data_IF_640182333328
#
_entry.id   IF_640182333328
#
_cell.length_a   1.000
_cell.length_b   1.000
_cell.length_c   1.000
_cell.angle_alpha   90.00
_cell.angle_beta   90.00
_cell.angle_gamma   90.00
#
_symmetry.space_group_name_H-M   'P 1'
#
loop_
_entity.id
_entity.type
_entity.pdbx_description
1 polymer ?
#
# COMPACT_ATOMS: atom_id res chain seq x y z
N UNK A 1 -22.62 -44.31 -34.97
CA UNK A 1 -22.54 -42.53 -34.63
C UNK A 1 -21.61 -42.52 -33.65
N UNK A 2 -20.78 -41.04 -34.09
CA UNK A 2 -19.58 -40.95 -32.94
C UNK A 2 -20.55 -40.01 -31.80
N UNK A 3 -19.97 -40.84 -30.69
CA UNK A 3 -20.01 -40.04 -29.17
C UNK A 3 -19.18 -39.66 -28.74
N UNK A 4 -19.84 -38.20 -28.37
CA UNK A 4 -18.91 -36.97 -28.30
C UNK A 4 -18.60 -37.23 -26.49
N UNK A 5 -17.36 -36.75 -26.13
CA UNK A 5 -16.58 -36.86 -25.05
C UNK A 5 -17.82 -36.09 -23.69
N UNK A 6 -18.13 -36.24 -22.90
CA UNK A 6 -18.57 -35.77 -22.18
C UNK A 6 -18.57 -34.89 -20.82
N UNK A 7 -17.40 -33.57 -20.80
CA UNK A 7 -17.21 -33.08 -20.22
C UNK A 7 -17.42 -32.67 -19.17
N UNK A 8 -17.13 -33.61 -17.87
CA UNK A 8 -17.68 -33.30 -16.88
C UNK A 8 -17.04 -31.95 -15.95
N UNK A 9 -17.34 -31.10 -16.01
CA UNK A 9 -17.46 -29.67 -14.75
C UNK A 9 -17.43 -30.34 -13.55
N UNK A 10 -16.04 -30.78 -13.22
CA UNK A 10 -16.27 -31.12 -11.28
C UNK A 10 -16.41 -29.68 -10.86
N UNK A 11 -17.60 -29.26 -10.41
CA UNK A 11 -17.72 -28.08 -9.36
C UNK A 11 -16.49 -27.99 -8.70
N UNK A 12 -15.90 -26.75 -8.85
CA UNK A 12 -14.83 -26.07 -8.02
C UNK A 12 -15.31 -26.40 -6.31
N UNK A 13 -15.68 -27.60 -5.49
CA UNK A 13 -16.35 -27.73 -4.52
C UNK A 13 -15.02 -27.12 -3.21
N UNK A 14 -14.62 -26.19 -3.25
CA UNK A 14 -13.52 -25.74 -2.83
C UNK A 14 -13.93 -24.35 -2.68
N UNK A 15 -14.29 -23.54 -3.84
CA UNK A 15 -14.94 -21.62 -3.43
C UNK A 15 -16.23 -21.83 -2.43
N UNK A 16 -16.29 -20.84 -1.99
CA UNK A 16 -17.56 -19.98 -1.33
C UNK A 16 -17.85 -18.60 -2.33
N UNK A 17 -18.96 -18.51 -2.29
CA UNK A 17 -19.33 -17.58 -3.00
C UNK A 17 -20.60 -16.72 -1.76
N UNK A 18 -20.75 -15.83 -2.59
CA UNK A 18 -21.63 -14.47 -1.95
C UNK A 18 -23.09 -15.32 -1.05
N UNK A 19 -23.71 -16.32 -1.81
CA UNK A 19 -25.08 -17.11 -1.15
C UNK A 19 -24.95 -17.89 -0.45
N UNK A 20 -23.45 -18.40 -0.21
CA UNK A 20 -23.36 -19.86 0.45
C UNK A 20 -22.50 -18.90 1.69
N UNK A 21 -22.37 -17.67 1.68
CA UNK A 21 -22.08 -16.58 2.72
C UNK A 21 -23.31 -16.65 3.68
N UNK A 22 -24.34 -15.84 2.72
CA UNK A 22 -25.60 -15.76 3.55
C UNK A 22 -26.15 -16.53 3.99
N UNK A 23 -26.02 -17.72 3.61
CA UNK A 23 -26.81 -19.63 4.13
C UNK A 23 -26.26 -19.70 5.68
N UNK A 24 -24.90 -19.35 5.56
CA UNK A 24 -23.98 -19.86 6.85
C UNK A 24 -24.18 -18.87 8.05
N UNK A 25 -24.30 -17.13 7.06
CA UNK A 25 -24.92 -16.52 8.46
C UNK A 25 -26.01 -16.67 8.65
N UNK A 26 -27.17 -17.05 7.81
CA UNK A 26 -28.48 -17.32 8.21
C UNK A 26 -28.75 -18.28 9.44
N UNK A 27 -28.21 -19.50 8.87
CA UNK A 27 -27.80 -20.50 9.79
C UNK A 27 -27.33 -20.82 10.97
N UNK A 28 -25.86 -19.93 11.44
CA UNK A 28 -25.71 -19.22 12.45
C UNK A 28 -26.51 -18.46 13.23
N UNK A 29 -27.31 -17.21 12.90
CA UNK A 29 -28.35 -16.38 13.60
C UNK A 29 -29.35 -17.76 14.25
N UNK A 30 -29.39 -18.87 13.40
CA UNK A 30 -30.52 -19.61 14.07
C UNK A 30 -29.93 -20.34 14.84
N UNK A 31 -28.66 -20.25 15.71
CA UNK A 31 -28.31 -21.23 16.41
C UNK A 31 -27.36 -22.52 16.57
N UNK A 32 -27.46 -22.52 14.96
CA UNK A 32 -27.38 -24.06 14.40
C UNK A 32 -25.77 -24.63 14.49
N UNK A 33 -25.46 -25.67 15.20
CA UNK A 33 -23.95 -25.71 15.43
C UNK A 33 -23.34 -25.85 14.17
N UNK A 34 -22.02 -25.85 13.86
CA UNK A 34 -21.50 -26.30 12.51
C UNK A 34 -21.31 -27.73 12.14
N UNK A 35 -21.70 -28.60 12.94
CA UNK A 35 -21.76 -30.04 11.65
C UNK A 35 -23.51 -30.05 11.61
N UNK A 36 -24.30 -29.99 11.87
CA UNK A 36 -25.49 -29.56 11.44
C UNK A 36 -25.49 -28.94 10.24
N UNK A 37 -25.13 -27.84 9.95
CA UNK A 37 -25.09 -26.61 9.27
C UNK A 37 -24.76 -27.15 7.38
N UNK A 38 -23.05 -27.50 8.01
CA UNK A 38 -22.66 -28.31 7.14
C UNK A 38 -23.54 -29.31 6.12
N UNK A 39 -24.00 -30.38 7.23
CA UNK A 39 -24.63 -31.12 6.70
C UNK A 39 -25.47 -30.89 5.73
N UNK A 40 -26.79 -30.14 6.05
CA UNK A 40 -27.76 -29.90 5.32
C UNK A 40 -27.23 -28.91 4.04
N UNK A 41 -26.39 -28.03 4.43
CA UNK A 41 -26.23 -26.75 3.14
C UNK A 41 -24.46 -26.88 2.67
N UNK A 42 -23.90 -27.59 3.18
CA UNK A 42 -22.70 -27.57 2.76
C UNK A 42 -22.12 -28.96 2.58
N UNK A 43 -22.86 -29.73 2.26
CA UNK A 43 -22.10 -31.48 1.69
C UNK A 43 -20.71 -31.57 1.34
N UNK A 44 -20.21 -31.01 0.60
CA UNK A 44 -18.49 -31.07 0.35
C UNK A 44 -17.50 -29.73 0.94
N UNK A 45 -18.12 -29.14 1.69
CA UNK A 45 -17.27 -28.16 3.06
C UNK A 45 -17.15 -29.42 4.33
N UNK A 46 -15.96 -29.03 5.21
CA UNK A 46 -15.81 -29.92 6.24
C UNK A 46 -16.85 -28.68 7.50
N UNK A 47 -17.24 -28.87 8.79
CA UNK A 47 -17.95 -28.56 9.40
C UNK A 47 -16.86 -27.50 10.08
N UNK A 48 -15.22 -27.56 10.04
CA UNK A 48 -14.38 -26.50 10.22
C UNK A 48 -14.05 -25.17 9.63
N UNK A 49 -14.27 -25.93 8.31
CA UNK A 49 -14.39 -24.96 6.73
C UNK A 49 -15.72 -23.76 7.12
N UNK A 50 -16.44 -24.25 7.70
CA UNK A 50 -17.71 -23.60 8.05
C UNK A 50 -17.60 -22.38 9.08
N UNK A 51 -17.06 -22.87 10.27
CA UNK A 51 -16.79 -22.31 11.02
C UNK A 51 -15.56 -20.88 10.86
N UNK A 52 -14.77 -21.18 9.79
CA UNK A 52 -13.58 -20.40 9.97
C UNK A 52 -13.99 -19.46 8.91
N UNK A 53 -14.69 -19.58 7.65
CA UNK A 53 -15.46 -18.94 6.64
C UNK A 53 -16.18 -18.00 7.77
N UNK A 54 -17.20 -18.36 9.05
CA UNK A 54 -18.10 -17.61 9.45
C UNK A 54 -17.34 -16.23 10.23
N UNK A 55 -15.93 -17.23 10.70
CA UNK A 55 -15.01 -16.31 11.76
C UNK A 55 -14.13 -14.88 10.65
N UNK A 56 -13.79 -15.30 9.58
CA UNK A 56 -13.47 -14.36 8.56
C UNK A 56 -14.88 -13.55 8.07
N UNK A 57 -15.80 -13.20 7.71
CA UNK A 57 -17.02 -12.75 7.80
C UNK A 57 -17.79 -12.12 8.94
N UNK A 58 -16.82 -12.45 9.97
CA UNK A 58 -17.60 -11.39 10.65
C UNK A 58 -16.67 -10.51 11.24
N UNK A 59 -15.30 -11.36 11.14
CA UNK A 59 -13.68 -10.02 10.55
C UNK A 59 -14.00 -9.23 10.14
N UNK A 60 -14.56 -9.51 9.11
CA UNK A 60 -14.87 -8.55 7.65
C UNK A 60 -15.94 -7.57 8.24
N UNK A 61 -17.27 -7.73 8.27
CA UNK A 61 -18.18 -7.12 9.33
C UNK A 61 -17.89 -6.35 10.09
N UNK A 62 -16.83 -6.36 11.03
CA UNK A 62 -16.81 -5.41 12.33
C UNK A 62 -15.37 -4.56 11.67
N UNK A 63 -14.65 -4.89 10.97
CA UNK A 63 -14.09 -3.78 9.85
C UNK A 63 -14.44 -3.09 9.11
N UNK A 64 -16.12 -3.29 8.88
CA UNK A 64 -17.10 -2.26 7.76
C UNK A 64 -18.01 -2.06 8.36
N UNK A 65 -17.90 -1.74 10.24
CA UNK A 65 -18.43 -0.89 11.43
C UNK A 65 -18.78 0.55 11.01
N UNK A 66 -18.25 1.24 9.90
CA UNK A 66 -18.35 2.17 9.43
C UNK A 66 -19.69 2.07 8.69
N UNK A 67 -20.92 2.27 9.55
CA UNK A 67 -22.02 1.78 9.24
C UNK A 67 -22.46 3.75 8.50
N UNK A 68 -23.79 3.85 7.58
CA UNK A 68 -23.49 5.19 6.83
C UNK A 68 -24.39 6.44 8.23
N UNK A 69 -24.79 5.63 8.92
CA UNK A 69 -24.96 6.82 10.23
C UNK A 69 -23.64 7.37 11.27
N UNK A 70 -22.87 6.36 11.52
CA UNK A 70 -21.37 6.27 12.08
C UNK A 70 -20.69 7.68 11.06
N UNK A 71 -20.66 7.38 9.66
CA UNK A 71 -20.43 7.79 8.51
C UNK A 71 -20.74 9.53 8.86
N UNK A 72 -22.25 9.23 8.95
CA UNK A 72 -22.70 10.90 8.67
C UNK A 72 -22.65 11.56 10.31
N UNK A 73 -22.51 10.96 11.18
CA UNK A 73 -22.10 11.29 12.21
C UNK A 73 -20.55 12.00 12.37
N UNK A 74 -19.97 11.44 12.00
CA UNK A 74 -18.67 11.94 11.62
C UNK A 74 -18.42 13.60 10.52
N UNK A 75 -19.08 12.87 9.85
CA UNK A 75 -19.19 14.03 8.58
C UNK A 75 -19.74 15.40 9.01
N UNK A 76 -20.49 14.95 10.04
CA UNK A 76 -21.50 16.26 10.64
C UNK A 76 -20.03 16.93 11.19
N UNK A 77 -19.43 16.46 12.26
CA UNK A 77 -18.73 16.99 13.21
C UNK A 77 -17.62 17.17 12.89
N UNK A 78 -16.76 17.02 11.20
CA UNK A 78 -15.97 17.06 10.56
C UNK A 78 -16.50 18.70 10.26
N UNK A 79 -17.62 18.83 9.68
CA UNK A 79 -17.54 20.09 8.74
C UNK A 79 -18.11 21.27 10.32
N UNK A 80 -18.50 20.81 10.77
CA UNK A 80 -18.40 21.66 12.01
C UNK A 80 -17.37 22.29 12.53
N UNK A 81 -16.20 21.54 12.50
CA UNK A 81 -14.33 21.52 13.50
C UNK A 81 -13.75 22.16 12.01
N UNK A 82 -14.60 22.16 10.74
CA UNK A 82 -13.44 22.61 10.01
C UNK A 82 -12.41 22.75 9.68
N UNK A 83 -12.74 24.11 9.85
CA UNK A 83 -11.75 25.40 9.78
C UNK A 83 -10.78 25.31 11.02
N UNK A 84 -11.36 25.38 12.24
CA UNK A 84 -10.69 25.01 13.24
C UNK A 84 -9.55 23.73 12.95
N UNK A 85 -9.70 22.85 12.69
CA UNK A 85 -8.73 21.68 12.17
C UNK A 85 -7.52 21.98 11.42
N UNK A 86 -7.99 22.74 10.28
CA UNK A 86 -6.94 23.01 9.00
C UNK A 86 -6.50 24.91 9.39
N UNK A 87 -6.71 25.68 10.20
CA UNK A 87 -5.93 26.72 10.13
C UNK A 87 -5.18 27.10 11.14
N UNK A 88 -4.74 26.17 11.32
CA UNK A 88 -2.90 26.23 12.17
C UNK A 88 -1.91 25.80 11.22
N UNK A 89 -2.34 24.56 10.03
CA UNK A 89 -1.46 24.06 9.27
C UNK A 89 -1.19 25.29 8.07
N UNK A 90 -2.71 25.92 7.72
CA UNK A 90 -2.68 27.22 6.83
C UNK A 90 -1.84 28.17 7.66
N UNK A 91 -1.57 28.40 8.75
CA UNK A 91 -0.98 29.92 9.18
C UNK A 91 -0.07 29.39 8.75
N UNK A 92 0.93 28.25 8.60
CA UNK A 92 2.64 27.56 8.85
C UNK A 92 2.49 27.29 7.71
N UNK A 93 1.93 27.23 6.65
CA UNK A 93 2.13 27.17 5.16
C UNK A 93 1.86 28.26 4.34
N UNK A 94 1.16 29.63 4.75
CA UNK A 94 0.85 30.88 4.10
C UNK A 94 -0.30 30.88 3.24
N UNK A 95 -1.05 29.67 3.21
CA UNK A 95 -1.70 29.35 2.35
C UNK A 95 -3.17 29.58 3.10
N UNK A 96 -4.53 29.29 1.90
CA UNK A 96 -5.78 29.25 2.59
C UNK A 96 -6.48 27.86 3.02
N UNK A 97 -6.86 28.20 4.48
CA UNK A 97 -6.96 26.49 5.28
C UNK A 97 -8.13 25.71 4.21
N UNK A 98 -8.87 25.94 3.57
CA UNK A 98 -9.74 25.69 2.52
C UNK A 98 -8.90 24.85 1.43
N UNK A 99 -7.58 25.45 0.89
CA UNK A 99 -6.59 24.96 -0.25
C UNK A 99 -5.96 23.87 0.46
N UNK A 100 -5.41 24.09 1.78
CA UNK A 100 -4.56 23.12 2.46
C UNK A 100 -5.31 21.60 2.80
N UNK A 101 -6.90 21.69 3.31
CA UNK A 101 -7.45 20.93 2.98
C UNK A 101 -7.73 19.89 1.53
N UNK A 102 -7.85 20.77 0.85
CA UNK A 102 -8.23 19.72 -0.80
C UNK A 102 -7.11 19.38 -1.12
N UNK A 103 -5.71 19.98 -0.76
CA UNK A 103 -4.51 19.22 -1.35
C UNK A 103 -3.97 18.25 -0.15
N UNK A 104 -4.59 18.15 1.05
CA UNK A 104 -4.23 16.83 2.04
C UNK A 104 -4.99 16.00 1.22
N UNK A 105 -6.23 16.33 1.01
CA UNK A 105 -7.14 15.28 0.68
C UNK A 105 -7.12 14.45 -0.48
N UNK A 106 -6.69 15.69 -1.60
CA UNK A 106 -6.49 14.64 -2.64
C UNK A 106 -5.57 14.23 -3.57
N UNK A 107 -4.47 14.99 -2.85
CA UNK A 107 -2.68 14.29 -2.21
C UNK A 107 -2.97 13.00 -1.53
N UNK A 108 -3.39 12.84 -0.54
CA UNK A 108 -3.94 11.70 0.53
C UNK A 108 -2.30 11.37 1.18
N UNK A 109 -2.53 10.73 2.07
CA UNK A 109 -1.96 10.86 3.65
C UNK A 109 -0.32 10.33 2.77
N UNK A 110 -0.11 9.20 2.09
CA UNK A 110 0.92 8.55 1.70
C UNK A 110 2.09 9.69 0.48
N UNK A 111 1.15 10.21 0.00
CA UNK A 111 1.87 11.01 -1.12
C UNK A 111 2.61 12.21 0.23
N UNK A 112 2.03 12.55 0.95
CA UNK A 112 2.09 13.67 1.89
C UNK A 112 3.58 12.72 2.56
N UNK A 113 3.32 11.85 3.09
CA UNK A 113 4.55 11.69 3.91
C UNK A 113 5.71 11.26 2.98
N UNK A 114 5.33 10.79 1.71
CA UNK A 114 6.69 10.83 0.73
C UNK A 114 7.45 12.07 0.56
N UNK A 115 6.57 12.98 0.09
CA UNK A 115 6.93 14.11 0.19
C UNK A 115 7.76 15.27 1.45
N UNK A 116 7.20 14.54 2.10
CA UNK A 116 7.55 15.17 3.69
C UNK A 116 9.19 14.78 4.08
N UNK A 117 9.35 13.24 3.56
CA UNK A 117 10.37 12.42 3.66
C UNK A 117 11.28 12.71 2.67
N UNK A 118 11.04 13.66 1.80
CA UNK A 118 11.97 14.29 0.26
C UNK A 118 12.47 15.18 0.86
N UNK A 119 11.58 16.58 1.72
CA UNK A 119 12.13 17.07 2.05
C UNK A 119 12.99 17.51 3.11
N UNK A 120 12.81 16.46 4.15
CA UNK A 120 14.17 16.39 4.98
C UNK A 120 15.38 15.93 4.66
N UNK A 121 15.12 15.12 3.41
CA UNK A 121 16.53 15.09 2.85
C UNK A 121 17.24 15.71 2.14
N UNK A 122 16.19 16.38 1.28
CA UNK A 122 17.03 17.79 0.46
C UNK A 122 17.48 18.82 1.54
N UNK A 123 16.66 18.99 3.01
CA UNK A 123 17.40 20.29 3.53
C UNK A 123 18.74 19.37 4.07
N UNK A 124 18.97 18.44 4.15
CA UNK A 124 20.10 17.85 5.15
C UNK A 124 21.68 17.87 3.80
N UNK A 125 20.95 17.55 2.58
CA UNK A 125 21.83 18.30 1.58
C UNK A 125 22.39 19.66 1.20
N UNK A 126 21.72 20.13 1.56
CA UNK A 126 21.55 21.68 1.33
C UNK A 126 22.57 22.23 2.69
N UNK A 127 22.21 22.02 3.56
CA UNK A 127 23.26 22.14 5.01
C UNK A 127 24.76 21.78 4.68
N UNK A 128 24.59 20.05 3.98
CA UNK A 128 26.33 20.25 4.11
C UNK A 128 27.13 20.48 2.72
N UNK A 129 25.79 21.47 1.97
CA UNK A 129 26.89 22.20 0.56
C UNK A 129 27.04 23.68 0.96
N UNK A 130 26.45 24.36 2.22
CA UNK A 130 26.73 25.50 2.71
C UNK A 130 28.01 25.37 3.27
N UNK A 131 28.86 24.49 4.06
CA UNK A 131 30.10 24.73 4.53
C UNK A 131 31.41 23.97 3.92
N UNK A 132 30.91 23.91 2.21
CA UNK A 132 31.64 23.61 0.94
C UNK A 132 32.56 24.27 0.18
N UNK A 133 31.69 25.65 0.60
CA UNK A 133 32.14 26.57 -0.96
C UNK A 133 33.02 27.82 -0.12
N UNK A 134 33.45 28.33 0.92
CA UNK A 134 34.58 29.15 1.14
C UNK A 134 35.62 28.64 1.09
N UNK A 135 36.24 27.98 0.06
CA UNK A 135 37.45 27.88 -0.18
C UNK A 135 37.80 28.64 -1.81
N UNK A 136 37.98 29.80 -1.75
CA UNK A 136 38.42 30.60 -3.08
C UNK A 136 39.34 31.74 -2.26
N UNK A 137 40.53 31.01 -3.05
CA UNK A 137 41.47 31.46 -2.78
C UNK A 137 42.78 31.43 -1.13
N UNK A 138 43.82 30.38 -1.67
CA UNK A 138 45.14 31.15 -2.55
C UNK A 138 46.41 29.94 -2.75
N UNK A 139 46.45 29.58 -3.99
CA UNK A 139 47.50 29.97 -4.66
C UNK A 139 49.10 28.54 -4.07
N UNK A 140 49.43 27.78 -5.03
CA UNK A 140 50.74 27.89 -4.79
C UNK A 140 51.46 26.25 -4.56
N UNK A 141 52.60 25.60 -5.84
CA UNK A 141 53.17 24.91 -5.33
C UNK A 141 52.82 23.41 -5.15
N UNK A 142 53.63 22.70 -6.13
CA UNK A 142 53.53 21.15 -6.81
C UNK A 142 54.53 20.46 -5.80
N UNK A 143 54.26 18.96 -6.05
CA UNK A 143 55.55 17.68 -5.37
C UNK A 143 54.98 16.64 -4.71
N UNK A 144 54.65 15.69 -5.25
CA UNK A 144 54.73 14.65 -4.71
C UNK A 144 56.23 14.39 -4.66
N UNK A 145 56.33 13.15 -4.12
CA UNK A 145 55.48 11.51 -3.33
C UNK A 145 56.36 10.75 -2.64
N UNK A 146 55.29 10.26 -1.68
CA UNK A 146 55.50 8.72 -0.81
C UNK A 146 56.40 8.95 0.61
N UNK A 147 55.91 8.56 1.75
CA UNK A 147 56.27 7.51 2.19
C UNK A 147 54.90 6.78 3.56
N UNK A 148 54.33 5.27 3.31
CA UNK A 148 53.53 5.10 4.09
C UNK A 148 53.04 5.27 5.24
N UNK A 149 52.20 5.37 5.92
CA UNK A 149 51.16 4.74 6.97
C UNK A 149 49.61 4.16 6.98
N UNK A 150 48.98 3.40 8.20
CA UNK A 150 48.29 2.02 7.43
C UNK A 150 46.94 2.86 7.16
N UNK A 151 45.77 2.29 6.34
CA UNK A 151 44.61 2.39 6.02
C UNK A 151 43.94 2.92 7.37
N UNK A 152 42.84 4.25 7.78
CA UNK A 152 41.83 4.18 8.53
C UNK A 152 40.96 5.02 8.22
N UNK A 153 39.92 3.58 7.63
CA UNK A 153 38.94 4.38 7.32
C UNK A 153 37.72 4.81 8.04
N UNK A 154 37.14 6.16 8.39
CA UNK A 154 36.85 6.37 9.08
C UNK A 154 35.49 6.18 9.12
N UNK A 155 34.50 5.31 9.61
CA UNK A 155 33.19 4.82 10.09
C UNK A 155 32.63 5.44 11.19
N UNK A 156 31.81 6.53 10.44
CA UNK A 156 31.51 7.43 11.17
C UNK A 156 29.89 6.86 11.95
N UNK A 157 30.35 6.40 12.78
CA UNK A 157 29.02 5.61 14.08
C UNK A 157 28.10 6.91 14.11
N UNK A 158 27.24 7.14 13.76
CA UNK A 158 26.20 8.27 14.49
C UNK A 158 24.60 7.00 14.74
N UNK A 159 24.62 6.91 16.37
CA UNK A 159 24.42 5.94 16.58
C UNK A 159 23.36 7.23 16.98
N UNK A 160 21.75 6.26 16.48
CA UNK A 160 20.70 7.21 17.34
C UNK A 160 19.65 6.34 17.80
N UNK A 161 19.45 5.61 18.61
CA UNK A 161 18.79 5.06 19.54
C UNK A 161 17.94 5.43 19.75
N UNK A 162 16.49 4.36 19.64
CA UNK A 162 15.39 5.00 19.85
C UNK A 162 14.11 3.96 18.93
N UNK A 163 13.94 2.64 19.56
CA UNK A 163 12.79 1.92 19.92
C UNK A 163 11.34 2.03 19.49
N UNK A 164 11.28 1.35 18.01
CA UNK A 164 10.02 1.36 17.57
C UNK A 164 10.14 0.58 16.28
N UNK A 165 10.43 -0.63 16.45
CA UNK A 165 10.58 -1.64 14.84
C UNK A 165 9.86 -2.96 15.90
N UNK A 166 8.76 -2.95 15.92
CA UNK A 166 7.99 -4.29 16.89
C UNK A 166 6.06 -3.85 16.21
N UNK A 167 6.31 -3.73 14.54
CA UNK A 167 4.91 -4.39 14.14
C UNK A 167 5.13 -4.46 12.22
N UNK A 168 4.31 -5.66 12.26
CA UNK A 168 4.52 -6.00 10.77
C UNK A 168 5.57 -7.30 10.55
N UNK A 169 5.44 -8.08 11.08
CA UNK A 169 5.48 -9.87 10.84
C UNK A 169 4.29 -9.90 10.48
N UNK A 170 4.28 -10.05 8.86
CA UNK A 170 3.26 -11.15 8.31
C UNK A 170 3.60 -11.16 6.97
N UNK A 171 4.70 -12.14 6.81
CA UNK A 171 5.34 -12.84 5.78
C UNK A 171 4.05 -12.38 4.17
N UNK A 172 4.63 -12.24 3.39
CA UNK A 172 4.27 -12.43 1.67
C UNK A 172 5.57 -13.07 0.96
N UNK A 173 5.75 -14.57 1.36
CA UNK A 173 6.65 -15.42 -0.17
C UNK A 173 5.57 -16.96 0.36
N UNK A 174 5.48 -17.22 -0.98
CA UNK A 174 6.16 -17.13 -2.39
C UNK A 174 5.45 -17.79 -3.87
N UNK A 175 5.68 -17.37 -4.58
CA UNK A 175 5.20 -18.10 -5.99
C UNK A 175 3.90 -18.57 -6.76
N UNK A 176 3.95 -18.04 -7.81
CA UNK A 176 4.21 -19.41 -8.97
C UNK A 176 3.36 -18.56 -10.24
N UNK A 177 3.57 -18.00 -11.69
CA UNK A 177 5.07 -19.27 -11.94
C UNK A 177 4.07 -19.41 -13.69
N UNK A 178 4.84 -18.02 -14.35
CA UNK A 178 4.38 -18.87 -16.33
C UNK A 178 3.10 -18.97 -16.65
N UNK A 179 2.87 -17.79 -17.52
CA UNK A 179 3.17 -17.79 -19.27
C UNK A 179 3.41 -16.70 -19.93
N UNK A 180 3.89 -16.58 -20.49
CA UNK A 180 4.80 -15.94 -21.88
C UNK A 180 3.66 -16.39 -22.91
N UNK A 181 3.13 -15.95 -23.54
CA UNK A 181 2.87 -16.61 -25.12
C UNK A 181 2.21 -15.29 -25.78
N UNK A 182 3.16 -14.79 -26.99
CA UNK A 182 2.89 -13.89 -28.18
C UNK A 182 2.33 -12.56 -28.18
N UNK A 183 3.25 -11.29 -28.30
CA UNK A 183 2.35 -10.27 -29.05
C UNK A 183 3.58 -9.91 -30.56
N UNK A 184 2.65 -10.37 -32.04
CA UNK A 184 3.57 -10.32 -32.96
C UNK A 184 3.73 -8.29 -33.12
N UNK A 185 5.22 -7.97 -33.57
CA UNK A 185 5.01 -7.22 -34.56
C UNK A 185 4.34 -6.79 -35.80
N UNK A 186 3.97 -5.31 -36.11
CA UNK A 186 4.52 -4.30 -37.36
C UNK A 186 3.32 -3.21 -36.70
N UNK A 187 4.17 -2.21 -37.59
CA UNK A 187 3.20 -1.25 -37.91
C UNK A 187 4.01 0.38 -37.28
N UNK A 188 4.70 0.74 -37.76
CA UNK A 188 5.19 2.45 -37.66
C UNK A 188 4.64 2.57 -39.32
N UNK A 189 3.45 3.57 -39.56
CA UNK A 189 3.29 4.25 -40.38
C UNK A 189 3.66 5.81 -40.06
N UNK A 190 4.96 6.34 -40.91
CA UNK A 190 4.85 7.72 -41.01
C UNK A 190 4.80 8.48 -42.28
N UNK A 191 3.92 9.10 -42.72
CA UNK A 191 4.24 9.60 -43.93
C UNK A 191 4.55 11.29 -43.74
N UNK A 192 4.33 12.32 -44.46
CA UNK A 192 4.69 12.29 -46.03
C UNK A 192 5.98 13.51 -46.06
N UNK A 193 6.53 13.19 -47.07
CA UNK A 193 7.51 14.43 -47.78
C UNK A 193 8.10 14.14 -48.89
N UNK A 194 7.97 14.94 -49.84
CA UNK A 194 8.17 15.50 -51.31
C UNK A 194 7.17 14.68 -52.37
N UNK A 195 7.42 16.18 -53.28
CA UNK A 195 8.01 17.50 -53.75
C UNK A 195 8.84 17.04 -54.88
N UNK A 196 8.51 17.91 -55.83
CA UNK A 196 8.99 17.82 -57.32
C UNK A 196 8.61 16.29 -58.50
#
# INVERSE_FOLDING_TARGET
MPQQPQVSIRPSSGAWNPQDDQTLMAARAQGMNWAPIQQAYFPSKTPNACRKRHERLMERRSADDWDGMKLENMAKHYMAMRREIWTPLAAQTGEKWSVVEQKCMSQGLKNLQTSARSCARRERLLDNTSIGTSASQTGGGGGGPNYAGPFEHPDDSGYADELEAEYDADGASDRSGSNSAYHPSSGHGHGPAGGR
#
